data_IF_767435693558
#
_entry.id   IF_767435693558
#
_cell.length_a   1.000
_cell.length_b   1.000
_cell.length_c   1.000
_cell.angle_alpha   90.00
_cell.angle_beta   90.00
_cell.angle_gamma   90.00
#
_symmetry.space_group_name_H-M   'P 1'
#
loop_
_entity.id
_entity.type
_entity.pdbx_description
1 polymer ?
#
# COMPACT_ATOMS: atom_id res chain seq x y z
N UNK A 1 -6.94 -9.44 8.14
CA UNK A 1 -6.28 -8.78 8.17
C UNK A 1 -5.16 -8.41 8.50
N UNK A 2 -5.79 -8.63 10.03
CA UNK A 2 -4.17 -8.30 11.40
C UNK A 2 -3.29 -9.35 11.52
N UNK A 3 -3.45 -10.84 10.87
CA UNK A 3 -2.91 -11.65 10.99
C UNK A 3 -1.30 -11.20 9.94
N UNK A 4 -2.25 -10.62 9.32
CA UNK A 4 -0.69 -10.95 7.77
C UNK A 4 0.00 -9.67 8.11
N UNK A 5 0.07 -8.02 7.98
CA UNK A 5 0.95 -7.54 9.08
C UNK A 5 1.90 -8.02 10.37
N UNK A 6 1.12 -8.69 11.00
CA UNK A 6 2.35 -9.25 12.20
C UNK A 6 3.04 -10.27 11.28
N UNK A 7 2.60 -11.11 10.34
CA UNK A 7 3.45 -11.94 9.15
C UNK A 7 4.78 -11.38 9.01
N UNK A 8 4.24 -10.20 8.00
CA UNK A 8 5.23 -9.28 7.47
C UNK A 8 6.70 -8.75 8.58
N UNK A 9 6.11 -8.41 9.30
CA UNK A 9 6.70 -7.23 10.52
C UNK A 9 7.39 -8.18 11.48
N UNK A 10 7.49 -9.39 11.37
CA UNK A 10 7.55 -10.65 12.56
C UNK A 10 9.25 -10.59 12.32
N UNK A 11 9.61 -10.26 10.96
CA UNK A 11 10.92 -10.43 11.30
C UNK A 11 11.80 -9.09 11.30
N UNK A 12 11.14 -7.84 11.39
CA UNK A 12 11.93 -6.79 11.72
C UNK A 12 12.08 -6.42 13.10
N UNK A 13 13.37 -7.11 13.85
CA UNK A 13 14.12 -6.71 14.73
C UNK A 13 13.68 -5.46 15.17
N UNK A 14 13.35 -5.39 16.80
CA UNK A 14 13.03 -4.43 17.80
C UNK A 14 11.24 -4.03 17.31
N UNK A 15 10.44 -4.40 16.41
CA UNK A 15 8.85 -4.09 16.48
C UNK A 15 8.05 -4.88 16.93
N UNK A 16 7.50 -4.60 18.21
CA UNK A 16 6.19 -5.31 18.85
C UNK A 16 5.17 -4.72 17.77
N UNK A 17 4.79 -5.72 17.35
CA UNK A 17 3.13 -4.76 16.86
C UNK A 17 1.90 -5.50 17.70
N UNK A 18 1.21 -4.52 18.24
CA UNK A 18 0.16 -4.55 18.99
C UNK A 18 -1.15 -3.81 18.11
N UNK A 19 -1.91 -4.87 18.23
CA UNK A 19 -3.17 -4.54 17.60
C UNK A 19 -4.31 -4.06 18.55
N UNK A 20 -4.67 -3.32 18.13
CA UNK A 20 -6.69 -1.95 18.96
C UNK A 20 -7.37 -1.95 18.06
N UNK A 21 -8.30 -1.88 18.47
CA UNK A 21 -9.33 -1.44 17.29
C UNK A 21 -9.51 0.19 17.78
N UNK A 22 -9.65 1.16 16.68
CA UNK A 22 -9.73 2.24 16.78
C UNK A 22 -11.04 2.48 16.46
N UNK A 23 -12.12 1.61 15.94
CA UNK A 23 -13.42 2.06 15.84
C UNK A 23 -14.28 2.11 16.62
N UNK A 24 -13.95 1.12 17.71
CA UNK A 24 -14.92 0.82 19.12
C UNK A 24 -15.34 1.84 19.26
N UNK A 25 -16.92 2.06 20.01
CA UNK A 25 -17.49 3.20 20.32
C UNK A 25 -18.00 2.98 21.62
N UNK A 26 -18.41 3.76 22.74
CA UNK A 26 -18.97 3.51 24.04
C UNK A 26 -17.98 2.68 25.10
N UNK A 27 -18.53 2.21 25.62
CA UNK A 27 -17.60 1.05 26.88
C UNK A 27 -16.44 0.59 26.17
N UNK A 28 -16.31 0.34 24.89
CA UNK A 28 -15.59 -0.56 24.37
C UNK A 28 -14.43 0.22 23.67
N UNK A 29 -14.79 1.29 23.57
CA UNK A 29 -13.64 2.45 23.77
C UNK A 29 -12.82 2.53 24.66
N UNK A 30 -13.11 2.47 25.62
CA UNK A 30 -12.39 2.57 27.46
C UNK A 30 -11.69 1.31 27.84
N UNK A 31 -12.36 -0.20 27.11
CA UNK A 31 -11.97 -1.40 27.22
C UNK A 31 -10.69 -1.28 26.56
N UNK A 32 -10.60 -0.45 25.24
CA UNK A 32 -9.30 -0.17 24.24
C UNK A 32 -8.09 0.45 25.10
N UNK A 33 -8.92 1.78 25.53
CA UNK A 33 -7.51 2.55 26.01
C UNK A 33 -7.29 1.92 27.24
N UNK A 34 -7.69 1.21 28.34
CA UNK A 34 -6.97 0.74 29.48
C UNK A 34 -6.31 -0.44 28.81
N UNK A 35 -6.18 -1.20 27.82
CA UNK A 35 -4.99 -2.15 27.57
C UNK A 35 -4.21 -1.24 27.13
N UNK A 36 -4.21 -0.44 26.30
CA UNK A 36 -2.91 0.57 25.66
C UNK A 36 -2.45 0.89 27.08
N UNK A 37 -3.32 1.72 27.89
CA UNK A 37 -2.41 2.20 29.50
C UNK A 37 -1.82 0.69 29.96
N UNK A 38 -2.57 -0.67 30.34
CA UNK A 38 -1.47 -1.71 31.02
C UNK A 38 0.45 -1.71 29.75
N UNK A 39 -0.16 -1.67 29.01
CA UNK A 39 0.63 -1.59 27.52
C UNK A 39 2.14 -0.64 27.65
N UNK A 40 1.50 0.46 27.87
CA UNK A 40 2.21 1.61 28.18
C UNK A 40 3.14 1.56 29.34
N UNK A 41 2.40 1.44 30.60
CA UNK A 41 3.30 1.41 31.80
C UNK A 41 3.81 -0.09 31.68
N UNK A 42 3.66 -1.21 31.23
CA UNK A 42 4.60 -2.48 31.58
C UNK A 42 5.41 -2.15 30.79
N UNK A 43 5.19 -1.46 29.42
CA UNK A 43 7.25 -1.48 28.55
C UNK A 43 7.81 -0.08 28.87
N UNK A 44 7.19 0.70 29.95
CA UNK A 44 7.57 2.14 30.33
C UNK A 44 8.11 2.65 29.58
N UNK A 45 7.44 3.01 28.42
CA UNK A 45 7.48 4.22 27.09
C UNK A 45 7.42 5.42 27.80
N UNK A 46 8.80 6.22 27.14
CA UNK A 46 9.06 7.61 27.62
C UNK A 46 8.07 8.64 26.17
N UNK A 47 8.06 7.71 24.79
CA UNK A 47 8.22 8.67 24.47
C UNK A 47 6.64 7.76 23.18
N UNK A 48 5.75 8.36 22.38
CA UNK A 48 4.48 8.07 22.01
C UNK A 48 4.32 9.32 20.79
N UNK A 49 4.72 8.33 19.27
CA UNK A 49 4.37 9.34 18.44
C UNK A 49 3.19 8.40 17.72
N UNK A 50 2.08 9.49 17.54
CA UNK A 50 0.73 9.46 16.98
C UNK A 50 1.28 9.88 15.59
N UNK A 51 0.86 9.20 14.48
CA UNK A 51 1.15 9.46 12.99
C UNK A 51 -0.19 9.79 12.28
N UNK A 52 -1.32 9.36 13.03
CA UNK A 52 -2.65 9.84 12.73
C UNK A 52 -3.57 10.41 13.61
N UNK A 53 -4.53 10.89 12.86
CA UNK A 53 -5.89 11.33 13.53
C UNK A 53 -6.50 10.89 14.89
N UNK A 54 -5.72 9.80 15.48
CA UNK A 54 -6.32 8.92 16.21
C UNK A 54 -6.59 9.59 17.87
N UNK A 55 -7.50 9.13 18.83
CA UNK A 55 -7.40 10.03 20.14
C UNK A 55 -6.71 8.80 21.51
N UNK A 56 -7.69 7.61 20.82
CA UNK A 56 -7.08 6.51 21.90
C UNK A 56 -6.01 6.38 22.53
N UNK A 57 -4.55 6.58 21.41
CA UNK A 57 -3.19 6.20 22.01
C UNK A 57 -2.80 7.65 22.78
N UNK A 58 -3.55 8.87 22.28
CA UNK A 58 -2.69 9.98 23.10
C UNK A 58 -3.51 9.86 24.73
N UNK A 59 -4.74 9.59 24.67
CA UNK A 59 -5.09 9.65 26.41
C UNK A 59 -4.22 8.61 26.88
N UNK A 60 -4.43 7.63 26.35
CA UNK A 60 -3.60 6.47 27.66
C UNK A 60 -2.07 7.03 27.61
N UNK A 61 -1.43 7.49 26.53
CA UNK A 61 -0.30 7.46 26.93
C UNK A 61 -0.31 9.25 27.89
N UNK A 62 -1.10 9.57 27.75
CA UNK A 62 -1.36 10.98 28.91
C UNK A 62 -1.73 10.30 30.44
N UNK A 63 -2.62 9.21 30.50
CA UNK A 63 -2.85 8.56 31.94
C UNK A 63 -1.58 7.95 32.26
N UNK A 64 -0.86 7.43 31.41
CA UNK A 64 0.15 6.48 31.67
C UNK A 64 1.48 7.29 32.42
N UNK A 65 1.20 8.46 31.96
CA UNK A 65 2.33 9.63 32.57
C UNK A 65 3.66 9.69 31.38
N UNK A 66 3.33 9.50 30.22
CA UNK A 66 4.17 9.37 29.29
C UNK A 66 4.77 10.90 28.97
N UNK A 67 6.21 11.19 29.05
CA UNK A 67 6.55 12.53 29.04
C UNK A 67 6.43 13.59 27.59
N UNK A 68 6.49 12.53 26.92
CA UNK A 68 6.62 13.04 25.10
C UNK A 68 5.59 12.06 24.35
N UNK A 69 4.55 13.12 24.19
CA UNK A 69 3.19 12.69 23.16
C UNK A 69 3.24 13.29 21.94
N UNK A 70 3.88 13.22 21.02
CA UNK A 70 3.92 13.81 19.67
C UNK A 70 2.61 13.35 18.74
N UNK A 71 1.87 13.94 18.50
CA UNK A 71 0.90 13.75 17.15
C UNK A 71 0.36 15.06 16.65
N UNK A 72 -0.68 15.13 15.51
CA UNK A 72 -0.61 15.99 14.84
C UNK A 72 -1.19 17.08 15.19
N UNK A 73 -2.32 17.01 16.37
CA UNK A 73 -2.74 18.01 17.26
C UNK A 73 -4.52 18.49 16.14
N UNK A 74 -5.01 17.63 15.80
CA UNK A 74 -6.69 17.76 15.66
C UNK A 74 -7.27 17.80 16.37
N UNK A 75 -8.82 18.76 16.70
CA UNK A 75 -9.50 18.86 17.60
C UNK A 75 -8.82 18.30 18.75
N UNK A 76 -9.82 17.21 19.29
CA UNK A 76 -9.73 16.91 20.96
C UNK A 76 -8.30 16.62 21.29
N UNK A 77 -7.96 15.82 19.84
CA UNK A 77 -6.11 15.55 20.60
C UNK A 77 -4.97 16.42 21.03
N UNK A 78 -5.55 17.48 20.62
CA UNK A 78 -4.24 18.64 21.35
C UNK A 78 -4.16 18.84 23.04
N UNK A 79 -5.34 18.20 23.57
CA UNK A 79 -5.73 18.19 24.85
C UNK A 79 -5.06 16.88 25.83
N UNK A 80 -4.20 16.07 24.64
CA UNK A 80 -4.09 14.54 25.30
C UNK A 80 -2.41 14.43 24.91
N UNK A 81 -1.98 15.30 24.10
CA UNK A 81 -0.15 15.52 23.96
C UNK A 81 0.69 16.30 24.02
N UNK A 82 1.56 16.45 24.60
CA UNK A 82 2.59 16.97 25.13
C UNK A 82 3.28 18.36 24.18
N UNK A 83 3.09 17.87 22.93
CA UNK A 83 4.13 18.47 21.42
C UNK A 83 3.06 20.05 21.94
N UNK A 84 3.91 20.92 21.28
CA UNK A 84 3.06 22.00 21.40
C UNK A 84 3.10 22.34 19.38
N UNK A 85 3.86 22.04 18.79
CA UNK A 85 3.98 21.89 17.53
C UNK A 85 3.34 20.74 16.52
N UNK A 86 2.27 21.64 15.42
CA UNK A 86 1.11 20.29 14.99
C UNK A 86 1.23 21.10 13.52
N UNK A 87 0.20 20.11 12.95
CA UNK A 87 0.44 20.17 11.28
C UNK A 87 -0.66 21.48 11.19
N UNK A 88 -0.45 22.03 10.32
CA UNK A 88 -1.10 23.36 9.47
C UNK A 88 -2.66 22.88 9.20
N UNK A 89 -3.16 23.42 8.36
CA UNK A 89 -4.40 22.92 7.30
C UNK A 89 -3.88 22.51 6.32
N UNK A 90 -2.80 23.31 6.03
CA UNK A 90 -2.22 23.16 4.49
C UNK A 90 -0.97 21.72 4.27
N UNK A 91 -0.82 21.68 5.29
CA UNK A 91 0.16 19.88 6.36
C UNK A 91 -0.85 18.75 5.58
N UNK A 92 -1.93 19.18 5.76
CA UNK A 92 -3.30 18.03 5.15
C UNK A 92 -3.41 17.90 4.10
N UNK A 93 -3.27 18.65 3.06
CA UNK A 93 -2.81 18.60 1.74
C UNK A 93 -2.16 17.42 1.60
N UNK A 94 -1.07 17.10 2.08
CA UNK A 94 0.36 16.45 1.69
C UNK A 94 -0.26 14.93 1.82
N UNK A 95 0.42 13.73 1.11
CA UNK A 95 0.14 12.55 1.84
C UNK A 95 1.02 11.85 3.25
N UNK A 96 0.52 10.74 3.47
CA UNK A 96 0.38 10.76 4.88
C UNK A 96 1.99 10.41 5.42
N UNK A 97 2.87 10.01 4.46
CA UNK A 97 4.56 9.83 4.76
C UNK A 97 4.68 11.67 4.87
N UNK A 98 4.76 11.99 3.72
CA UNK A 98 4.97 13.33 4.14
C UNK A 98 4.05 14.26 4.84
N UNK A 99 3.26 13.84 5.44
CA UNK A 99 2.53 14.44 6.96
C UNK A 99 2.87 14.01 8.35
N UNK A 100 3.69 12.72 7.87
CA UNK A 100 4.23 12.13 9.53
C UNK A 100 5.63 12.70 9.88
N UNK A 101 6.47 12.80 8.64
CA UNK A 101 7.46 13.46 8.17
C UNK A 101 7.64 14.80 8.33
N UNK A 102 6.99 15.52 7.97
CA UNK A 102 6.73 16.79 8.62
C UNK A 102 6.33 17.48 10.10
N UNK A 103 5.61 16.16 10.53
CA UNK A 103 5.18 16.31 11.87
C UNK A 103 6.40 16.09 12.85
N UNK A 104 7.13 15.51 12.73
CA UNK A 104 8.68 14.55 13.42
C UNK A 104 9.44 15.74 12.98
N UNK A 105 9.78 16.24 11.80
CA UNK A 105 10.52 17.31 11.69
C UNK A 105 10.15 18.65 12.82
N UNK A 106 8.93 18.86 12.72
CA UNK A 106 8.55 20.41 13.41
C UNK A 106 9.01 20.70 14.86
N UNK A 107 8.98 19.00 15.41
CA UNK A 107 9.29 18.53 16.83
C UNK A 107 10.79 18.04 16.89
N UNK A 108 11.85 18.58 16.21
CA UNK A 108 13.00 18.39 16.05
C UNK A 108 13.43 16.60 16.34
N UNK A 109 12.94 15.83 15.64
CA UNK A 109 13.12 14.94 15.56
C UNK A 109 13.50 14.64 13.79
N UNK A 110 15.11 13.99 13.47
CA UNK A 110 15.85 13.96 12.43
C UNK A 110 14.68 12.91 11.70
N UNK A 111 14.68 13.31 10.53
CA UNK A 111 14.27 11.92 9.76
C UNK A 111 14.40 12.28 8.43
N UNK A 112 15.12 11.46 7.37
CA UNK A 112 15.48 10.97 6.35
C UNK A 112 14.43 11.27 5.39
N UNK A 113 14.41 11.78 4.52
CA UNK A 113 13.33 11.96 3.41
C UNK A 113 13.86 10.56 2.45
N UNK A 114 13.12 9.34 3.05
CA UNK A 114 13.33 8.09 2.31
C UNK A 114 11.54 7.85 1.86
N UNK A 115 11.55 7.24 0.88
CA UNK A 115 10.22 6.60 0.57
C UNK A 115 10.43 5.47 1.51
N UNK A 116 8.58 4.93 1.59
CA UNK A 116 8.62 4.27 2.15
C UNK A 116 9.49 2.32 1.55
N UNK A 117 10.55 1.82 2.32
CA UNK A 117 10.46 0.91 1.73
C UNK A 117 10.27 -0.28 3.20
N UNK A 118 10.37 -1.35 2.52
CA UNK A 118 9.77 -3.13 2.98
C UNK A 118 10.85 -4.11 2.68
N UNK A 119 11.81 -4.11 3.99
CA UNK A 119 12.66 -5.31 4.12
C UNK A 119 12.35 -6.82 4.42
N UNK A 120 12.83 -7.54 3.48
CA UNK A 120 11.56 -8.83 3.32
C UNK A 120 12.29 -9.83 3.97
N UNK A 121 12.29 -10.92 4.79
CA UNK A 121 13.33 -12.27 4.63
C UNK A 121 12.57 -13.33 3.38
N UNK A 122 13.33 -12.97 2.41
CA UNK A 122 12.82 -13.76 0.78
C UNK A 122 12.88 -15.60 1.32
N UNK A 123 14.35 -15.62 1.93
CA UNK A 123 14.12 -17.24 1.81
C UNK A 123 13.28 -17.80 3.07
N UNK A 124 12.69 -17.23 3.50
CA UNK A 124 11.24 -17.81 4.66
C UNK A 124 9.98 -17.93 4.19
N UNK A 125 9.83 -16.62 2.70
CA UNK A 125 8.63 -16.58 1.98
C UNK A 125 9.27 -17.52 1.24
N UNK A 126 9.94 -17.75 0.47
CA UNK A 126 10.17 -18.96 -1.17
C UNK A 126 9.85 -20.20 -0.91
N UNK A 127 10.36 -20.75 0.54
CA UNK A 127 9.83 -22.14 0.81
C UNK A 127 8.46 -22.41 1.14
N UNK A 128 7.82 -21.17 1.34
CA UNK A 128 6.06 -21.64 1.75
C UNK A 128 5.41 -21.29 -0.25
N UNK A 129 6.48 -20.85 -1.16
CA UNK A 129 5.74 -20.89 -2.12
C UNK A 129 6.41 -21.27 -3.44
N UNK A 130 6.30 -22.72 -2.92
CA UNK A 130 7.38 -23.25 -4.72
C UNK A 130 6.48 -23.04 -5.69
N UNK A 131 5.01 -23.28 -5.26
CA UNK A 131 4.07 -23.26 -6.88
C UNK A 131 4.64 -22.14 -7.61
N UNK A 132 5.24 -21.01 -6.99
CA UNK A 132 4.76 -19.87 -7.74
C UNK A 132 6.66 -19.84 -8.34
N UNK A 133 7.30 -20.75 -7.71
CA UNK A 133 8.40 -21.19 -8.77
C UNK A 133 8.61 -21.57 -10.13
N UNK A 134 8.32 -20.32 -10.73
CA UNK A 134 8.96 -20.47 -12.45
C UNK A 134 10.15 -20.21 -12.87
N UNK A 135 10.81 -20.72 -13.65
CA UNK A 135 11.44 -20.21 -14.35
C UNK A 135 11.26 -19.57 -15.60
N UNK A 136 11.89 -18.58 -16.23
CA UNK A 136 11.99 -17.37 -16.79
C UNK A 136 11.25 -16.05 -16.21
N UNK A 137 11.35 -14.85 -17.14
CA UNK A 137 10.94 -13.45 -16.70
C UNK A 137 9.15 -13.47 -16.14
N UNK A 138 9.10 -13.06 -15.59
CA UNK A 138 8.08 -12.78 -14.90
C UNK A 138 7.84 -11.06 -14.24
N UNK A 139 6.28 -10.85 -14.62
CA UNK A 139 5.79 -9.78 -14.43
C UNK A 139 4.26 -9.71 -13.50
N UNK A 140 3.78 -8.61 -12.49
CA UNK A 140 2.62 -8.82 -11.87
C UNK A 140 1.90 -7.70 -12.32
N UNK A 141 0.35 -8.46 -12.36
CA UNK A 141 -0.60 -7.26 -12.35
C UNK A 141 -1.59 -7.42 -11.20
N UNK A 142 -1.25 -5.99 -10.35
CA UNK A 142 -2.47 -5.93 -9.60
C UNK A 142 -4.02 -5.65 -10.38
N UNK A 143 -4.96 -6.73 -10.27
CA UNK A 143 -6.19 -6.63 -11.29
C UNK A 143 -7.01 -6.22 -10.78
N UNK A 144 -7.33 -5.89 -8.99
CA UNK A 144 -8.11 -5.22 -7.57
C UNK A 144 -8.06 -4.12 -7.58
N UNK A 145 -8.93 -3.45 -6.64
CA UNK A 145 -8.57 -2.51 -5.70
C UNK A 145 -9.89 -2.68 -4.76
N UNK A 146 -9.81 -2.23 -3.70
CA UNK A 146 -11.53 -2.19 -2.86
C UNK A 146 -11.82 -1.35 -3.05
N UNK A 147 -11.52 -0.34 -4.18
CA UNK A 147 -12.71 0.62 -4.37
C UNK A 147 -13.18 0.51 -6.22
N UNK A 148 -13.98 0.42 -6.16
CA UNK A 148 -14.51 -0.42 -7.83
C UNK A 148 -14.19 0.37 -8.72
N UNK A 149 -14.51 1.58 -8.81
CA UNK A 149 -14.27 3.09 -9.55
C UNK A 149 -12.65 3.29 -10.26
N UNK A 150 -11.54 2.40 -9.10
CA UNK A 150 -9.93 2.36 -9.51
C UNK A 150 -9.56 1.33 -10.55
N UNK A 151 -10.83 0.16 -10.90
CA UNK A 151 -10.83 -0.77 -11.13
C UNK A 151 -10.25 -0.87 -13.10
N UNK A 152 -8.94 -1.17 -13.39
CA UNK A 152 -9.26 -0.84 -14.88
C UNK A 152 -9.97 -2.47 -15.71
N UNK A 153 -10.30 -2.54 -16.68
CA UNK A 153 -11.38 -3.27 -16.65
C UNK A 153 -10.58 -4.83 -17.28
N UNK A 154 -11.34 -5.78 -17.12
CA UNK A 154 -10.05 -7.53 -17.39
C UNK A 154 -9.84 -7.72 -19.15
N UNK A 155 -10.92 -7.23 -19.58
CA UNK A 155 -10.95 -7.20 -20.76
C UNK A 155 -9.40 -6.51 -21.70
N UNK A 156 -9.05 -5.64 -20.61
CA UNK A 156 -8.02 -4.55 -20.95
C UNK A 156 -6.60 -5.24 -20.44
N UNK A 157 -6.42 -5.65 -19.46
CA UNK A 157 -5.72 -6.38 -18.98
C UNK A 157 -5.21 -7.85 -19.75
N UNK A 158 -6.40 -7.97 -20.34
CA UNK A 158 -6.20 -9.89 -21.36
C UNK A 158 -5.26 -9.14 -22.38
N UNK A 159 -5.93 -7.71 -23.00
CA UNK A 159 -5.24 -7.01 -24.26
C UNK A 159 -3.98 -6.66 -24.10
N UNK A 160 -3.58 -6.23 -23.16
CA UNK A 160 -2.02 -5.83 -22.64
C UNK A 160 -1.41 -7.14 -22.89
N UNK A 161 -1.94 -8.00 -22.05
CA UNK A 161 -0.89 -9.21 -21.86
C UNK A 161 -0.73 -9.70 -23.10
N UNK A 162 -1.61 -9.61 -24.06
CA UNK A 162 -0.83 -10.54 -25.28
C UNK A 162 -0.37 -9.66 -26.04
N UNK A 163 -0.18 -7.85 -25.65
CA UNK A 163 0.76 -6.66 -26.67
C UNK A 163 2.02 -7.04 -25.77
N UNK A 164 2.24 -7.55 -24.74
CA UNK A 164 3.72 -7.71 -23.71
C UNK A 164 4.05 -9.32 -24.25
N UNK A 165 3.01 -10.15 -24.49
CA UNK A 165 3.96 -11.29 -24.26
C UNK A 165 4.48 -11.16 -25.96
N UNK A 166 3.97 -10.44 -27.23
CA UNK A 166 4.38 -10.32 -28.31
C UNK A 166 5.70 -9.99 -28.68
N UNK A 167 6.05 -9.22 -27.59
CA UNK A 167 6.97 -8.33 -27.91
C UNK A 167 8.18 -9.43 -26.76
N UNK A 168 7.68 -10.68 -26.20
CA UNK A 168 8.94 -11.63 -25.33
C UNK A 168 9.20 -10.23 -24.04
N UNK A 169 8.31 -9.74 -23.57
CA UNK A 169 8.81 -8.77 -22.10
C UNK A 169 8.85 -9.94 -20.79
N UNK A 170 7.74 -11.20 -20.54
CA UNK A 170 7.66 -11.93 -20.11
C UNK A 170 7.27 -13.43 -20.52
N UNK A 171 7.75 -14.40 -19.59
CA UNK A 171 6.91 -16.05 -20.22
C UNK A 171 5.91 -16.17 -18.70
N UNK A 172 6.32 -15.45 -17.82
CA UNK A 172 4.78 -15.27 -16.85
C UNK A 172 4.19 -14.08 -16.42
N UNK A 173 2.82 -14.39 -16.20
CA UNK A 173 2.46 -13.16 -15.35
C UNK A 173 1.71 -13.89 -13.79
N UNK A 174 1.87 -12.97 -13.12
CA UNK A 174 1.01 -13.14 -11.77
C UNK A 174 -0.12 -12.60 -11.87
N UNK A 175 -1.46 -12.67 -11.57
CA UNK A 175 -2.60 -11.98 -11.08
C UNK A 175 -2.60 -11.88 -9.89
N UNK A 176 -2.40 -10.55 -9.46
CA UNK A 176 -2.62 -10.14 -7.92
C UNK A 176 -3.64 -9.35 -7.65
N UNK A 177 -4.91 -9.93 -6.73
CA UNK A 177 -6.03 -9.47 -6.12
C UNK A 177 -6.46 -9.93 -4.98
N UNK A 178 -7.23 -9.40 -4.26
CA UNK A 178 -7.63 -9.96 -2.88
C UNK A 178 -8.22 -11.77 -3.01
N UNK A 179 -8.90 -12.06 -1.93
CA UNK A 179 -9.04 -13.27 -2.13
C UNK A 179 -11.18 -13.05 -2.18
N UNK A 180 -11.27 -12.07 -1.48
CA UNK A 180 -12.71 -11.32 -1.61
C UNK A 180 -13.13 -10.91 -3.43
N UNK A 181 -11.85 -10.71 -3.83
CA UNK A 181 -12.14 -10.35 -5.36
C UNK A 181 -11.58 -11.44 -6.33
N UNK A 182 -11.01 -12.59 -6.17
CA UNK A 182 -10.53 -13.94 -6.74
C UNK A 182 -11.53 -14.02 -8.12
N UNK A 183 -12.53 -13.48 -7.94
CA UNK A 183 -14.02 -13.98 -9.62
C UNK A 183 -12.58 -12.75 -11.30
N UNK A 184 -12.48 -12.01 -10.46
CA UNK A 184 -11.53 -11.20 -11.49
C UNK A 184 -10.27 -11.46 -12.07
N UNK A 185 -9.55 -12.85 -11.38
CA UNK A 185 -8.08 -12.81 -11.65
C UNK A 185 -9.09 -14.66 -12.94
N UNK A 186 -10.11 -15.03 -12.32
CA UNK A 186 -10.65 -15.85 -13.01
C UNK A 186 -11.05 -15.40 -14.01
N UNK A 187 -12.05 -14.76 -14.41
CA UNK A 187 -12.59 -13.52 -15.19
C UNK A 187 -11.60 -13.57 -16.63
N UNK A 188 -10.36 -13.01 -15.92
CA UNK A 188 -9.26 -12.69 -16.80
C UNK A 188 -8.55 -13.98 -17.46
N UNK A 189 -8.38 -15.05 -16.73
CA UNK A 189 -7.75 -16.73 -16.95
C UNK A 189 -8.66 -17.01 -18.24
N UNK A 190 -9.91 -17.19 -17.75
CA UNK A 190 -11.06 -17.50 -18.90
C UNK A 190 -11.34 -16.53 -19.75
N UNK A 191 -11.06 -15.57 -19.93
CA UNK A 191 -10.74 -14.44 -21.31
C UNK A 191 -9.85 -14.71 -22.28
N UNK A 192 -8.86 -14.51 -21.58
CA UNK A 192 -7.57 -15.04 -22.15
C UNK A 192 -7.48 -16.40 -22.57
N UNK A 193 -7.46 -17.29 -22.00
CA UNK A 193 -6.77 -18.72 -22.06
C UNK A 193 -5.66 -19.36 -22.57
N UNK A 194 -4.93 -18.13 -21.55
CA UNK A 194 -3.23 -18.27 -21.79
C UNK A 194 -2.83 -18.56 -20.45
N UNK A 195 -1.86 -19.95 -20.67
CA UNK A 195 -1.22 -20.82 -19.55
C UNK A 195 -0.07 -20.22 -18.52
N UNK A 196 0.31 -18.92 -19.66
CA UNK A 196 1.06 -17.84 -18.84
C UNK A 196 0.78 -17.43 -17.88
N UNK A 197 -0.57 -17.14 -17.33
CA UNK A 197 -1.63 -16.68 -15.80
C UNK A 197 -1.52 -17.57 -15.26
N UNK A 198 -0.49 -16.93 -14.18
CA UNK A 198 -0.69 -17.35 -13.00
C UNK A 198 -1.94 -17.03 -11.65
N UNK A 199 -2.66 -17.22 -11.49
CA UNK A 199 -3.66 -17.16 -10.58
C UNK A 199 -2.88 -17.11 -8.42
N UNK A 200 -2.83 -15.71 -7.87
CA UNK A 200 -2.13 -15.45 -6.92
C UNK A 200 -3.20 -15.20 -6.05
N UNK A 201 -4.55 -15.24 -6.41
CA UNK A 201 -5.71 -14.59 -5.67
C UNK A 201 -5.93 -15.25 -3.99
N UNK A 202 -5.33 -16.15 -3.81
CA UNK A 202 -5.73 -17.31 -2.64
C UNK A 202 -4.19 -17.43 -2.15
N UNK A 203 -2.92 -16.29 -2.18
CA UNK A 203 -2.02 -16.25 -1.53
C UNK A 203 -2.14 -15.44 -0.45
N UNK A 204 -1.32 -15.80 0.64
CA UNK A 204 -1.12 -14.85 1.58
C UNK A 204 -0.50 -13.31 1.34
N UNK A 205 -0.74 -12.43 1.91
CA UNK A 205 0.78 -11.23 2.05
C UNK A 205 2.00 -12.11 2.20
N UNK A 206 2.81 -13.09 2.30
CA UNK A 206 3.97 -13.72 2.22
C UNK A 206 3.85 -14.16 0.98
N UNK A 207 2.68 -14.97 -0.06
CA UNK A 207 3.05 -15.40 -1.43
C UNK A 207 2.62 -14.42 -2.70
N UNK A 208 1.75 -13.10 -1.93
CA UNK A 208 2.32 -12.16 -2.70
C UNK A 208 3.57 -11.36 -2.92
N UNK A 209 3.75 -10.98 -1.87
CA UNK A 209 5.38 -10.44 -1.61
C UNK A 209 6.13 -11.44 -2.58
N UNK A 210 6.91 -12.80 -2.37
CA UNK A 210 7.05 -13.80 -2.91
C UNK A 210 6.74 -13.08 -4.88
N UNK A 211 6.12 -13.11 -5.11
CA UNK A 211 4.87 -13.32 -6.26
C UNK A 211 5.81 -11.55 -6.94
N UNK A 212 5.56 -10.32 -6.49
CA UNK A 212 6.38 -9.42 -6.63
C UNK A 212 7.70 -9.71 -6.83
N UNK A 213 8.43 -9.95 -5.74
CA UNK A 213 9.80 -9.70 -5.89
C UNK A 213 10.25 -10.90 -6.91
N UNK A 214 9.94 -11.56 -7.13
CA UNK A 214 9.85 -12.43 -8.20
C UNK A 214 10.06 -11.84 -9.95
N UNK A 215 9.27 -10.84 -9.94
CA UNK A 215 8.88 -10.22 -10.86
C UNK A 215 9.66 -8.97 -11.38
N UNK A 216 10.20 -8.71 -12.86
CA UNK A 216 10.78 -7.95 -13.44
C UNK A 216 10.15 -6.24 -12.70
N UNK A 217 8.83 -6.11 -12.90
CA UNK A 217 8.01 -5.32 -13.11
C UNK A 217 6.85 -5.70 -12.83
N UNK A 218 5.87 -4.07 -12.22
CA UNK A 218 4.68 -4.39 -11.68
C UNK A 218 3.81 -3.85 -12.34
N UNK A 219 2.49 -3.77 -12.60
CA UNK A 219 1.54 -3.18 -13.62
C UNK A 219 0.25 -2.90 -12.86
N UNK A 220 -0.52 -1.89 -12.46
CA UNK A 220 -1.70 -2.01 -11.54
C UNK A 220 -2.82 -1.20 -11.25
N UNK A 221 -3.70 -1.53 -11.11
CA UNK A 221 -4.89 -0.20 -10.55
C UNK A 221 -4.36 0.61 -9.11
N UNK A 222 -4.52 1.49 -8.83
CA UNK A 222 -4.03 2.38 -7.89
C UNK A 222 -5.04 2.11 -6.34
N UNK A 223 -4.01 0.93 -5.62
CA UNK A 223 -4.36 0.10 -5.03
C UNK A 223 -3.39 -0.75 -3.93
N UNK A 224 -3.29 -1.63 -3.05
CA UNK A 224 -2.23 -1.86 -2.03
C UNK A 224 -1.43 -2.83 -2.46
N UNK A 225 -1.41 -3.58 -3.38
CA UNK A 225 -0.06 -4.03 -4.40
C UNK A 225 0.61 -3.03 -4.92
N UNK A 226 0.29 -2.42 -5.80
CA UNK A 226 0.73 -0.88 -6.55
C UNK A 226 1.92 -0.12 -5.22
N UNK A 227 1.60 -0.18 -3.92
CA UNK A 227 2.16 0.88 -3.17
C UNK A 227 3.01 -0.27 -2.41
N UNK A 228 2.44 -1.50 -2.48
CA UNK A 228 3.80 -2.95 -1.68
C UNK A 228 4.63 -2.74 -3.01
N UNK A 229 4.40 -3.14 -4.00
CA UNK A 229 5.62 -3.54 -5.40
C UNK A 229 6.61 -2.60 -5.24
N UNK A 230 6.17 -0.87 -5.25
CA UNK A 230 6.83 0.29 -5.04
C UNK A 230 7.84 -0.13 -3.45
N UNK A 231 7.24 -0.13 -2.14
CA UNK A 231 8.26 -0.45 -1.54
C UNK A 231 8.90 -1.87 -1.52
N UNK A 232 8.78 -2.81 -2.20
CA UNK A 232 9.73 -3.70 -2.61
C UNK A 232 10.93 -2.61 -3.47
N UNK A 233 10.50 -2.03 -3.76
CA UNK A 233 12.15 -1.45 -4.71
C UNK A 233 11.76 -1.67 -6.27
N UNK A 234 10.25 -2.31 -6.71
CA UNK A 234 10.31 -2.80 -7.79
C UNK A 234 9.54 -1.92 -8.99
N UNK A 235 9.99 -1.90 -9.88
CA UNK A 235 8.92 -0.61 -10.90
C UNK A 235 8.15 -1.51 -11.32
N UNK A 236 7.07 -0.15 -11.05
CA UNK A 236 5.75 -0.05 -10.73
C UNK A 236 5.06 0.82 -11.47
N UNK A 237 3.99 0.17 -12.74
CA UNK A 237 3.08 1.11 -13.11
C UNK A 237 1.67 1.30 -12.89
N UNK A 238 1.46 2.17 -12.60
CA UNK A 238 0.22 2.40 -11.79
C UNK A 238 -0.86 3.19 -12.84
N UNK A 239 -1.92 2.58 -12.82
CA UNK A 239 -2.94 2.66 -13.94
C UNK A 239 -3.93 3.61 -12.92
N UNK A 240 -3.96 5.22 -13.31
CA UNK A 240 -4.59 5.81 -12.79
C UNK A 240 -5.39 6.92 -13.49
N UNK A 241 -7.09 6.60 -13.26
CA UNK A 241 -7.77 8.00 -14.06
C UNK A 241 -8.45 8.59 -13.10
N UNK A 242 -9.06 7.95 -11.84
CA UNK A 242 -9.95 8.54 -10.84
C UNK A 242 -9.37 9.11 -9.85
N UNK A 243 -8.09 9.10 -9.35
CA UNK A 243 -7.54 9.33 -8.33
C UNK A 243 -6.65 10.59 -8.28
N UNK A 244 -6.14 11.33 -7.29
CA UNK A 244 -5.13 12.26 -7.32
C UNK A 244 -3.65 11.36 -7.50
N UNK A 245 -2.68 11.40 -8.55
CA UNK A 245 -1.54 10.81 -8.51
C UNK A 245 -0.68 11.57 -7.41
N UNK A 246 -0.85 12.99 -6.96
CA UNK A 246 0.11 13.43 -5.96
C UNK A 246 -0.17 12.73 -4.75
N UNK A 247 -0.77 11.46 -4.69
CA UNK A 247 -1.11 10.47 -3.26
C UNK A 247 -0.07 9.27 -3.84
N UNK A 248 0.56 9.24 -4.88
CA UNK A 248 1.22 7.95 -5.29
C UNK A 248 3.15 8.65 -5.10
N UNK A 249 3.45 8.95 -3.69
CA UNK A 249 5.11 9.63 -3.63
C UNK A 249 5.92 7.99 -3.43
N UNK A 250 6.07 7.50 -4.39
CA UNK A 250 7.27 6.54 -4.43
C UNK A 250 8.09 6.57 -5.37
N UNK A 251 9.10 6.57 -5.62
CA UNK A 251 10.41 6.60 -6.07
C UNK A 251 10.17 5.51 -7.60
N UNK A 252 9.73 4.15 -7.64
CA UNK A 252 9.56 3.13 -7.99
C UNK A 252 8.18 3.65 -8.66
N UNK A 253 7.41 4.48 -8.55
CA UNK A 253 6.09 4.45 -9.45
C UNK A 253 6.03 4.94 -10.34
N UNK A 254 5.45 4.85 -11.37
CA UNK A 254 5.54 5.61 -12.71
C UNK A 254 3.99 5.72 -13.14
N UNK A 255 3.03 7.05 -12.36
CA UNK A 255 1.79 6.80 -12.62
C UNK A 255 1.55 7.15 -14.67
N UNK A 256 0.18 6.18 -15.28
CA UNK A 256 -0.26 6.02 -16.30
C UNK A 256 -1.56 6.84 -16.21
N UNK A 257 -1.97 7.58 -16.63
CA UNK A 257 -3.39 8.50 -16.53
C UNK A 257 -4.07 8.87 -18.18
N UNK A 258 -5.18 8.81 -18.31
CA UNK A 258 -5.66 9.42 -19.60
C UNK A 258 -5.05 10.63 -19.84
N UNK A 259 -5.01 10.45 -21.61
CA UNK A 259 -4.77 11.73 -21.81
C UNK A 259 -5.34 13.31 -21.22
N UNK A 260 -6.30 13.37 -20.93
CA UNK A 260 -7.39 14.65 -20.65
C UNK A 260 -7.41 14.44 -19.07
N UNK A 261 -6.49 13.41 -18.47
CA UNK A 261 -5.91 13.77 -16.51
C UNK A 261 -5.85 14.79 -16.17
N UNK A 262 -6.80 15.10 -15.18
CA UNK A 262 -6.66 16.61 -14.26
C UNK A 262 -6.08 15.60 -12.88
N UNK A 263 -4.88 16.41 -12.34
CA UNK A 263 -4.78 15.65 -11.15
C UNK A 263 -5.38 16.42 -10.15
N UNK A 264 -5.68 16.36 -8.77
CA UNK A 264 -6.07 16.82 -7.70
C UNK A 264 -7.89 16.57 -7.63
N UNK A 265 -8.59 15.97 -8.86
CA UNK A 265 -9.71 15.54 -9.14
C UNK A 265 -10.28 14.06 -8.43
N UNK A 266 -11.08 13.98 -8.09
CA UNK A 266 -11.28 12.57 -7.12
C UNK A 266 -12.76 12.35 -8.22
N UNK A 267 -12.91 11.30 -9.19
CA UNK A 267 -14.13 10.92 -9.45
C UNK A 267 -14.31 9.23 -9.17
N UNK A 268 -15.59 9.15 -8.40
CA UNK A 268 -15.79 7.99 -8.08
C UNK A 268 -16.18 7.20 -9.21
N UNK A 269 -16.62 7.35 -10.44
CA UNK A 269 -16.92 6.65 -11.83
C UNK A 269 -15.96 5.92 -11.81
N UNK A 270 -16.33 4.91 -12.29
CA UNK A 270 -15.35 3.71 -13.28
C UNK A 270 -14.96 4.43 -14.58
N UNK A 271 -15.75 5.19 -15.25
CA UNK A 271 -16.21 6.24 -16.71
C UNK A 271 -14.23 6.45 -16.64
N UNK A 272 -13.52 7.00 -15.97
CA UNK A 272 -12.12 7.55 -16.11
C UNK A 272 -11.54 6.20 -16.18
N UNK A 273 -11.71 5.20 -15.41
CA UNK A 273 -10.57 3.98 -16.38
C UNK A 273 -10.55 3.92 -17.17
N UNK A 274 -12.31 3.81 -18.17
CA UNK A 274 -12.11 3.72 -19.39
C UNK A 274 -11.58 4.22 -20.59
N UNK A 275 -10.88 5.82 -19.98
CA UNK A 275 -10.39 6.81 -21.08
C UNK A 275 -8.65 6.55 -21.04
N UNK A 276 -8.28 5.55 -20.88
CA UNK A 276 -6.99 4.93 -20.50
C UNK A 276 -6.94 3.49 -21.27
N UNK A 277 -6.75 3.80 -22.24
CA UNK A 277 -6.57 2.60 -23.82
C UNK A 277 -5.66 1.73 -23.39
N UNK A 278 -5.57 0.49 -23.81
CA UNK A 278 -4.54 -0.09 -23.96
C UNK A 278 -3.21 0.20 -24.20
N UNK A 279 -3.29 0.67 -25.95
CA UNK A 279 -2.22 1.13 -26.63
C UNK A 279 -0.87 2.45 -25.93
N UNK A 280 -1.95 3.00 -25.05
CA UNK A 280 -1.43 4.05 -23.94
C UNK A 280 -0.50 3.76 -22.92
N UNK A 281 -1.19 2.16 -22.35
CA UNK A 281 -0.47 1.60 -21.26
C UNK A 281 0.78 0.86 -21.76
N UNK A 282 0.73 0.29 -23.10
CA UNK A 282 1.80 0.02 -23.55
C UNK A 282 2.55 0.72 -24.15
N UNK A 283 2.62 1.91 -24.78
CA UNK A 283 3.63 2.55 -25.24
C UNK A 283 4.31 3.25 -23.69
N UNK A 284 3.72 3.91 -22.54
CA UNK A 284 4.02 4.32 -21.41
C UNK A 284 5.03 3.41 -20.60
N UNK A 285 4.57 2.36 -20.87
CA UNK A 285 5.49 1.02 -20.34
C UNK A 285 7.00 0.87 -21.30
N UNK A 286 6.35 0.80 -22.49
CA UNK A 286 8.28 0.23 -23.20
C UNK A 286 8.49 1.42 -23.17
N UNK A 287 8.35 2.73 -23.02
CA UNK A 287 8.98 3.60 -23.06
C UNK A 287 10.12 4.00 -21.75
N UNK A 288 9.40 3.67 -20.82
CA UNK A 288 9.54 3.67 -19.41
C UNK A 288 10.58 1.88 -18.89
N UNK A 289 10.40 0.91 -19.48
CA UNK A 289 11.42 0.42 -19.71
C UNK A 289 12.85 0.13 -20.18
N UNK A 290 13.08 1.20 -21.29
CA UNK A 290 14.48 1.30 -22.18
C UNK A 290 14.72 2.49 -21.72
N UNK A 291 14.31 2.95 -20.99
CA UNK A 291 14.66 4.62 -19.51
C UNK A 291 15.78 3.75 -18.41
#
# INVERSE_FOLDING_TARGET
EKTQAKNILKDIKHINLINYNNFRKGIFYWIDVLKLIKIFLLNKYTHVYILDKVNKPAIAAKISGIKYIIGPGLGRQKNWITSKNYLSQDDWKLNYSEQSQKLLKINSISVENKFPELETNLKRIENKNLDLKKNGKKISFGVDSFEDFKMWYEEDFVELSNLLYEKKLFDYIYLICGPDKSYISKKIIDLSKKDYLIDCSNKDLGGVIYALKSSDFFIGNNSGPLNLSAALNIKSFGLIANDPVSELKYSKIFPITPVDYIDNIWNRDRKGMKKLSVERVFEKIIKNLNS
#
